data_IF_343305934449
#
_entry.id   IF_343305934449
#
_cell.length_a   1.000
_cell.length_b   1.000
_cell.length_c   1.000
_cell.angle_alpha   90.00
_cell.angle_beta   90.00
_cell.angle_gamma   90.00
#
_symmetry.space_group_name_H-M   'P 1'
#
loop_
_entity.id
_entity.type
_entity.pdbx_description
1 polymer ?
#
# COMPACT_ATOMS: atom_id res chain seq x y z
N UNK A 1 -10.24 -29.09 -11.81
CA UNK A 1 -9.11 -28.08 -12.55
C UNK A 1 -9.78 -26.23 -12.34
N UNK A 2 -9.36 -25.23 -11.98
CA UNK A 2 -9.62 -23.88 -12.00
C UNK A 2 -8.96 -22.93 -12.77
N UNK A 3 -9.60 -22.56 -13.87
CA UNK A 3 -9.29 -21.62 -15.09
C UNK A 3 -9.44 -20.10 -14.17
N UNK A 4 -8.17 -19.42 -14.84
CA UNK A 4 -7.23 -17.98 -13.95
C UNK A 4 -8.51 -17.12 -14.85
N UNK A 5 -9.26 -16.10 -14.44
CA UNK A 5 -10.08 -15.16 -15.12
C UNK A 5 -8.87 -13.69 -15.02
N UNK A 6 -8.41 -13.45 -15.96
CA UNK A 6 -8.19 -12.03 -16.02
C UNK A 6 -9.17 -10.74 -15.78
N UNK A 7 -8.94 -10.14 -14.55
CA UNK A 7 -9.96 -8.95 -14.74
C UNK A 7 -9.29 -8.06 -15.85
N UNK A 8 -10.36 -6.87 -16.19
CA UNK A 8 -10.13 -6.31 -17.06
C UNK A 8 -9.62 -5.11 -16.83
N UNK A 9 -9.47 -4.31 -15.68
CA UNK A 9 -8.67 -3.34 -15.34
C UNK A 9 -7.76 -3.22 -14.06
N UNK A 10 -7.70 -4.60 -13.38
CA UNK A 10 -6.90 -4.65 -12.27
C UNK A 10 -5.80 -5.75 -13.21
N UNK A 11 -4.81 -6.08 -12.53
CA UNK A 11 -3.41 -6.96 -12.61
C UNK A 11 -3.00 -7.67 -11.43
N UNK A 12 -2.42 -8.75 -11.80
CA UNK A 12 -1.29 -9.38 -10.68
C UNK A 12 -2.63 -10.04 -9.75
N UNK A 13 -3.56 -10.13 -10.14
CA UNK A 13 -4.95 -11.08 -8.85
C UNK A 13 -6.01 -11.38 -9.79
N UNK A 14 -6.61 -12.53 -9.55
CA UNK A 14 -7.44 -13.42 -10.67
C UNK A 14 -9.47 -12.93 -10.29
N UNK A 15 -9.94 -12.83 -11.22
CA UNK A 15 -10.91 -12.26 -10.91
C UNK A 15 -11.80 -13.82 -10.27
N UNK A 16 -13.14 -13.67 -9.66
CA UNK A 16 -13.68 -14.78 -9.39
C UNK A 16 -13.29 -15.85 -8.73
N UNK A 17 -12.07 -14.72 -7.58
CA UNK A 17 -11.33 -15.70 -6.48
C UNK A 17 -11.77 -15.34 -5.43
N UNK A 18 -11.53 -16.04 -4.37
CA UNK A 18 -11.75 -15.44 -2.84
C UNK A 18 -10.07 -15.57 -2.69
N UNK A 19 -9.61 -14.23 -2.30
CA UNK A 19 -8.17 -14.51 -1.59
C UNK A 19 -7.79 -13.66 -0.34
N UNK A 20 -6.80 -13.88 0.45
CA UNK A 20 -6.52 -13.23 1.37
C UNK A 20 -5.63 -12.37 1.01
N UNK A 21 -5.59 -11.12 1.15
CA UNK A 21 -4.46 -10.03 0.39
C UNK A 21 -3.23 -10.01 1.22
N UNK A 22 -3.30 -10.05 2.51
CA UNK A 22 -2.01 -10.26 3.02
C UNK A 22 -1.12 -11.29 2.34
N UNK A 23 -1.78 -12.56 2.02
CA UNK A 23 -1.07 -13.69 1.46
C UNK A 23 -0.19 -13.56 0.14
N UNK A 24 -0.82 -12.77 -0.41
CA UNK A 24 -0.51 -12.01 -2.02
C UNK A 24 0.86 -11.55 -2.19
N UNK A 25 1.89 -11.05 -1.25
CA UNK A 25 3.26 -10.87 -0.95
C UNK A 25 3.79 -11.28 0.24
N UNK A 26 5.28 -10.98 0.63
CA UNK A 26 5.68 -11.77 1.48
C UNK A 26 6.57 -11.02 1.75
N UNK A 27 6.59 -11.02 3.07
CA UNK A 27 8.40 -10.23 3.96
C UNK A 27 9.15 -11.08 3.72
N UNK A 28 10.43 -10.25 3.19
CA UNK A 28 11.73 -10.44 2.95
C UNK A 28 12.81 -10.12 3.50
N UNK A 29 13.84 -10.57 4.84
CA UNK A 29 14.44 -9.79 5.17
C UNK A 29 15.53 -8.91 3.97
N UNK A 30 15.61 -7.38 4.72
CA UNK A 30 16.26 -6.19 4.38
C UNK A 30 15.56 -5.52 2.81
N UNK A 31 14.24 -6.33 2.84
CA UNK A 31 13.58 -5.95 1.27
C UNK A 31 12.09 -5.07 1.36
N UNK A 32 11.76 -4.31 0.97
CA UNK A 32 10.69 -4.01 0.70
C UNK A 32 9.74 -4.41 -0.52
N UNK A 33 8.76 -5.15 -0.95
CA UNK A 33 8.33 -5.98 -2.13
C UNK A 33 6.89 -5.83 -2.37
N UNK A 34 6.83 -5.42 -3.50
CA UNK A 34 5.60 -4.68 -4.13
C UNK A 34 4.60 -5.02 -5.25
N UNK A 35 3.20 -5.34 -5.06
CA UNK A 35 2.42 -6.17 -6.37
C UNK A 35 1.26 -5.23 -6.53
N UNK A 36 1.96 -4.50 -7.47
CA UNK A 36 0.65 -3.27 -8.43
C UNK A 36 -1.03 -4.19 -8.84
N UNK A 37 -1.77 -3.76 -8.65
CA UNK A 37 -3.33 -4.69 -8.83
C UNK A 37 -3.52 -3.21 -9.71
N UNK A 38 -3.82 -2.26 -9.63
CA UNK A 38 -3.74 -1.35 -10.66
C UNK A 38 -3.67 -0.25 -10.52
N UNK A 39 -3.09 0.45 -12.00
CA UNK A 39 -2.40 1.63 -12.01
C UNK A 39 -3.29 2.46 -12.90
N UNK A 40 -3.92 4.02 -13.08
CA UNK A 40 -4.18 4.37 -13.90
C UNK A 40 -4.00 5.73 -13.56
N UNK A 41 -4.90 7.28 -14.11
CA UNK A 41 -4.68 8.03 -14.14
C UNK A 41 -5.80 8.39 -12.74
N UNK A 42 -6.24 7.94 -12.30
CA UNK A 42 -7.08 8.31 -11.36
C UNK A 42 -7.02 7.53 -9.85
N UNK A 43 -6.72 6.71 -10.55
CA UNK A 43 -6.10 5.67 -8.89
C UNK A 43 -4.69 4.99 -9.31
N UNK A 44 -4.59 4.18 -8.09
CA UNK A 44 -3.32 3.07 -8.09
C UNK A 44 -4.07 2.18 -6.64
N UNK A 45 -3.55 0.87 -6.93
CA UNK A 45 -3.55 0.09 -5.72
C UNK A 45 -2.43 -0.57 -5.64
N UNK A 46 -2.06 -0.84 -4.50
CA UNK A 46 -0.41 -1.54 -5.03
C UNK A 46 -0.98 -2.29 -3.11
N UNK A 47 -0.15 -3.51 -3.27
CA UNK A 47 -0.19 -4.12 -1.89
C UNK A 47 1.47 -4.11 -1.27
N UNK A 48 2.48 -3.99 -0.31
CA UNK A 48 3.78 -3.74 0.12
C UNK A 48 3.73 -4.84 1.10
N UNK A 49 4.98 -5.25 0.96
CA UNK A 49 5.42 -6.08 2.08
C UNK A 49 6.99 -5.86 2.69
N UNK A 50 7.07 -5.07 4.01
CA UNK A 50 8.27 -4.68 4.30
C UNK A 50 8.48 -5.71 5.31
N UNK A 51 10.14 -6.20 5.22
CA UNK A 51 11.00 -6.54 6.08
C UNK A 51 11.16 -5.73 7.66
N UNK A 52 11.13 -6.15 8.58
CA UNK A 52 11.07 -5.57 9.85
C UNK A 52 12.58 -4.21 9.99
N UNK A 53 12.19 -3.17 10.24
CA UNK A 53 13.25 -2.14 10.07
C UNK A 53 13.21 -1.93 8.70
N UNK A 54 12.74 -1.77 7.66
CA UNK A 54 12.95 -1.11 6.25
C UNK A 54 12.16 0.08 6.19
N UNK A 55 12.29 1.19 5.63
CA UNK A 55 11.51 2.18 5.83
C UNK A 55 11.61 3.17 4.26
N UNK A 56 10.52 3.66 4.01
CA UNK A 56 10.87 4.41 2.86
C UNK A 56 10.58 5.91 3.61
N UNK A 57 11.81 6.92 2.83
CA UNK A 57 12.36 8.11 3.75
C UNK A 57 10.90 8.91 3.24
N UNK A 58 10.80 10.10 3.75
CA UNK A 58 9.52 11.19 3.70
C UNK A 58 9.99 11.52 2.00
N UNK A 59 8.61 11.41 1.91
CA UNK A 59 8.19 11.79 0.36
C UNK A 59 6.63 12.88 0.04
N UNK A 60 6.32 12.92 -1.08
CA UNK A 60 5.03 13.16 -1.01
C UNK A 60 4.27 12.54 -2.09
N UNK A 61 3.12 12.18 -2.14
CA UNK A 61 2.63 11.80 -3.07
C UNK A 61 1.40 12.70 -3.80
N UNK A 62 1.09 12.34 -5.24
CA UNK A 62 0.01 12.88 -5.87
C UNK A 62 -1.18 13.15 -6.00
N UNK A 63 -1.68 11.52 -5.11
CA UNK A 63 -3.17 12.03 -4.57
C UNK A 63 -3.13 11.80 -2.99
N UNK A 64 -4.36 11.47 -2.59
CA UNK A 64 -4.49 11.35 -0.81
C UNK A 64 -4.27 9.65 -1.58
N UNK A 65 -3.31 9.12 -0.41
CA UNK A 65 -3.07 7.67 -0.41
C UNK A 65 -3.60 7.16 1.18
N UNK A 66 -4.14 5.99 0.85
CA UNK A 66 -5.02 5.24 1.93
C UNK A 66 -4.13 4.34 1.97
N UNK A 67 -3.70 4.53 3.09
CA UNK A 67 -3.23 2.84 3.62
C UNK A 67 -3.95 1.76 4.63
N UNK A 68 -3.94 0.93 4.32
CA UNK A 68 -4.38 -0.44 4.97
C UNK A 68 -3.51 -1.23 5.51
N UNK A 69 -3.70 -1.38 6.89
CA UNK A 69 -2.87 -2.46 7.47
C UNK A 69 -3.03 -3.54 7.73
N UNK A 70 -2.23 -4.80 6.83
CA UNK A 70 -3.01 -6.18 6.88
C UNK A 70 -2.68 -6.92 7.78
N UNK A 71 -0.77 -6.50 7.98
CA UNK A 71 -0.42 -7.62 9.19
C UNK A 71 0.78 -6.84 9.58
N UNK A 72 1.33 -7.18 10.74
CA UNK A 72 2.09 -6.39 11.26
C UNK A 72 1.85 -5.20 11.81
N UNK A 73 2.99 -4.10 12.36
CA UNK A 73 2.80 -2.86 12.40
C UNK A 73 4.44 -1.97 12.21
N UNK A 74 3.61 -0.67 11.54
CA UNK A 74 3.99 0.29 10.97
C UNK A 74 3.87 1.72 11.55
N UNK A 75 5.11 2.89 11.69
CA UNK A 75 5.35 3.79 12.15
C UNK A 75 5.25 4.92 10.95
N UNK A 76 4.40 5.05 11.05
CA UNK A 76 3.88 6.68 9.91
C UNK A 76 3.94 7.85 10.41
N UNK A 77 5.12 8.61 9.89
CA UNK A 77 5.22 9.90 10.17
C UNK A 77 4.25 10.49 9.01
N UNK A 78 3.19 11.83 9.35
CA UNK A 78 2.94 12.71 8.61
C UNK A 78 2.98 14.13 8.85
N UNK A 79 3.76 14.71 8.42
CA UNK A 79 4.16 16.38 8.81
C UNK A 79 4.86 15.97 10.13
N UNK A 80 4.49 16.34 11.13
CA UNK A 80 5.21 16.38 12.52
C UNK A 80 4.41 15.54 13.11
N UNK A 81 3.46 14.60 12.73
CA UNK A 81 2.88 13.54 13.60
C UNK A 81 3.32 12.32 13.37
N UNK A 82 2.89 10.62 14.24
CA UNK A 82 3.44 10.13 14.02
C UNK A 82 2.57 9.14 14.84
N UNK A 83 2.10 8.00 14.31
CA UNK A 83 0.76 7.20 14.29
C UNK A 83 1.39 5.62 13.72
N UNK A 84 1.22 5.04 15.18
CA UNK A 84 1.11 3.65 14.61
C UNK A 84 0.29 2.55 14.30
N UNK A 85 -0.10 1.91 13.47
CA UNK A 85 -1.03 0.95 12.89
C UNK A 85 -0.14 -0.45 12.91
N UNK A 86 -1.36 -1.04 13.48
CA UNK A 86 -1.49 -2.18 13.30
C UNK A 86 -2.18 -2.93 12.57
N UNK A 87 -2.25 -4.05 12.11
CA UNK A 87 -3.21 -4.95 11.42
C UNK A 87 -4.94 -4.36 11.73
N UNK A 88 -5.46 -4.11 10.81
CA UNK A 88 -6.95 -3.59 10.81
C UNK A 88 -6.82 -1.97 10.71
N UNK A 89 -5.72 -1.41 10.69
CA UNK A 89 -5.83 0.10 10.90
C UNK A 89 -5.68 0.80 9.80
N UNK A 90 -6.26 1.69 9.33
CA UNK A 90 -6.90 2.70 8.22
C UNK A 90 -6.24 3.69 8.73
N UNK A 91 -4.98 4.74 7.67
CA UNK A 91 -4.86 6.20 7.60
C UNK A 91 -5.12 6.79 6.48
N UNK A 92 -5.17 8.10 6.24
CA UNK A 92 -5.08 9.08 5.21
C UNK A 92 -3.84 9.59 4.84
N UNK A 93 -2.66 9.75 4.60
CA UNK A 93 -2.27 10.38 4.20
C UNK A 93 -2.35 11.46 2.82
N UNK A 94 -1.94 12.87 2.98
CA UNK A 94 -3.10 13.70 2.24
C UNK A 94 -2.22 13.86 1.55
N UNK A 95 -2.76 14.36 0.01
CA UNK A 95 -2.17 15.36 -1.03
C UNK A 95 -0.99 16.00 -1.01
N UNK A 96 -0.01 16.01 -1.45
CA UNK A 96 1.12 16.86 -1.20
C UNK A 96 1.64 16.77 0.29
N UNK A 97 1.11 16.29 1.39
CA UNK A 97 2.05 16.49 2.61
C UNK A 97 3.16 15.06 2.75
N UNK A 98 4.05 15.71 2.98
CA UNK A 98 5.25 14.98 3.62
C UNK A 98 4.89 13.69 4.57
N UNK A 99 5.94 12.23 3.82
CA UNK A 99 5.56 11.06 4.80
C UNK A 99 5.92 9.95 4.79
N UNK A 100 6.37 9.51 5.98
CA UNK A 100 7.65 8.78 6.33
C UNK A 100 7.09 7.36 6.33
N UNK A 101 7.11 6.16 6.50
CA UNK A 101 7.17 5.11 6.97
C UNK A 101 8.42 3.99 7.77
N UNK A 102 7.91 3.23 8.35
CA UNK A 102 8.58 2.64 8.67
C UNK A 102 8.59 1.32 9.57
N UNK A 103 8.81 -0.22 9.43
CA UNK A 103 8.44 -1.09 9.61
C UNK A 103 8.69 -1.44 10.93
N UNK A 104 7.97 -1.63 11.75
CA UNK A 104 8.83 -1.94 13.37
C UNK A 104 8.62 -3.34 13.46
N UNK A 105 7.71 -3.86 12.29
CA UNK A 105 7.94 -5.56 12.23
C UNK A 105 7.63 -5.91 11.11
N UNK A 106 8.32 -6.86 10.49
CA UNK A 106 7.25 -7.24 8.86
C UNK A 106 6.20 -6.74 9.17
N UNK A 107 6.10 -6.43 8.22
CA UNK A 107 4.85 -5.49 7.80
C UNK A 107 3.98 -5.66 6.27
N UNK A 108 2.65 -5.71 6.25
CA UNK A 108 1.98 -5.58 4.93
C UNK A 108 0.75 -4.34 5.50
N UNK A 109 0.86 -3.89 3.89
CA UNK A 109 -0.19 -3.17 3.79
C UNK A 109 -0.69 -3.17 2.39
N UNK A 110 -2.37 -2.69 1.91
CA UNK A 110 -2.50 -1.81 1.01
C UNK A 110 -2.89 -0.94 0.71
N UNK A 111 -1.78 -0.37 -0.27
CA UNK A 111 -2.37 1.46 -0.43
C UNK A 111 -3.19 1.88 -1.67
N UNK A 112 -4.07 2.44 -1.38
CA UNK A 112 -4.67 3.08 -2.56
C UNK A 112 -4.52 4.69 -2.32
N UNK A 113 -4.08 4.98 -3.81
CA UNK A 113 -3.46 6.45 -4.46
C UNK A 113 -4.93 7.03 -4.95
N UNK A 114 -5.83 7.94 -4.47
CA UNK A 114 -6.26 8.95 -5.03
C UNK A 114 -5.90 9.97 -5.58
N UNK A 115 -5.96 9.91 -7.06
CA UNK A 115 -5.48 11.28 -7.68
C UNK A 115 -6.69 12.44 -8.09
N UNK A 116 -6.30 13.66 -8.02
CA UNK A 116 -7.40 14.76 -7.82
C UNK A 116 -7.83 14.75 -9.53
N UNK A 117 -9.04 14.79 -9.49
CA UNK A 117 -10.14 14.74 -10.62
C UNK A 117 -9.51 15.47 -11.96
N UNK A 118 -9.22 16.89 -11.37
CA UNK A 118 -7.99 17.53 -12.98
C UNK A 118 -6.59 17.06 -12.26
N UNK A 119 -5.74 16.73 -12.49
CA UNK A 119 -4.23 16.81 -12.30
C UNK A 119 -3.81 17.99 -12.80
N UNK A 120 -2.70 18.43 -11.65
CA UNK A 120 -2.53 19.70 -11.79
C UNK A 120 -1.19 19.73 -12.98
N UNK A 121 -1.47 20.53 -13.71
CA UNK A 121 -0.14 20.39 -14.84
C UNK A 121 1.03 21.17 -13.89
#
# INVERSE_FOLDING_TARGET
>A
MSEHIKPSVMKNINAKEMVVLKDQVACLPGQIISKTLAQNDHVSVTLFAFGAGEEIASHRAGGDAFVTALEGKVEITIDDDTFVLEAGNSIVMPLGHPHALKALEDFKMMLVIIYPENPRE
#
